data_IF_061104312032
#
_entry.id   IF_061104312032
#
_cell.length_a   1.000
_cell.length_b   1.000
_cell.length_c   1.000
_cell.angle_alpha   90.00
_cell.angle_beta   90.00
_cell.angle_gamma   90.00
#
_symmetry.space_group_name_H-M   'P 1'
#
loop_
_entity.id
_entity.type
_entity.pdbx_description
1 polymer ?
#
# COMPACT_ATOMS: atom_id res chain seq x y z
N UNK A 1 12.87 -22.84 12.59
CA UNK A 1 11.51 -23.47 12.42
C UNK A 1 10.87 -24.96 13.48
N UNK A 2 11.86 -25.12 13.83
CA UNK A 2 11.67 -26.78 14.56
C UNK A 2 11.18 -26.92 16.43
N UNK A 3 11.03 -25.89 16.82
CA UNK A 3 10.05 -25.35 18.34
C UNK A 3 8.65 -24.54 17.70
N UNK A 4 8.82 -23.41 17.12
CA UNK A 4 7.75 -22.50 17.21
C UNK A 4 6.90 -22.45 15.57
N UNK A 5 7.58 -23.25 14.59
CA UNK A 5 6.76 -22.74 12.98
C UNK A 5 6.71 -21.44 13.32
N UNK A 6 7.64 -20.31 12.98
CA UNK A 6 7.07 -19.07 12.98
C UNK A 6 7.16 -18.66 11.36
N UNK A 7 6.36 -17.84 10.88
CA UNK A 7 5.74 -17.57 9.43
C UNK A 7 7.19 -16.60 8.82
N UNK A 8 7.76 -17.27 8.27
CA UNK A 8 8.96 -16.68 7.11
C UNK A 8 8.48 -15.82 5.96
N UNK A 9 8.38 -14.67 6.05
CA UNK A 9 8.26 -14.02 4.77
C UNK A 9 9.72 -13.47 4.30
N UNK A 10 10.14 -14.07 2.64
CA UNK A 10 11.22 -13.58 1.92
C UNK A 10 10.50 -12.96 0.97
N UNK A 11 11.41 -11.51 0.99
CA UNK A 11 11.49 -11.06 -0.59
C UNK A 11 12.87 -10.79 -0.72
N UNK A 12 13.29 -11.13 -2.16
CA UNK A 12 14.09 -11.55 -2.73
C UNK A 12 13.92 -10.82 -4.46
N UNK A 13 15.06 -10.10 -4.94
CA UNK A 13 15.35 -9.51 -6.21
C UNK A 13 16.60 -10.70 -7.03
N UNK A 14 15.28 -11.78 -7.57
CA UNK A 14 16.34 -12.68 -7.95
C UNK A 14 16.20 -13.97 -6.95
N UNK A 15 16.25 -15.15 -8.19
CA UNK A 15 16.13 -16.33 -7.31
C UNK A 15 17.18 -17.10 -6.56
N UNK A 16 17.35 -16.16 -5.56
CA UNK A 16 18.77 -16.89 -4.78
C UNK A 16 18.08 -18.04 -3.55
N UNK A 17 16.74 -17.60 -2.88
CA UNK A 17 16.25 -18.47 -2.23
C UNK A 17 15.20 -19.70 -2.28
N UNK A 18 15.05 -19.79 -3.87
CA UNK A 18 13.95 -20.82 -4.66
C UNK A 18 14.73 -22.05 -3.75
N UNK A 19 15.85 -22.50 -3.94
CA UNK A 19 16.33 -23.88 -3.24
C UNK A 19 15.65 -24.16 -2.16
N UNK A 20 16.24 -23.11 -1.48
CA UNK A 20 15.69 -23.12 0.31
C UNK A 20 14.40 -23.00 0.69
N UNK A 21 13.35 -22.24 -0.44
CA UNK A 21 11.93 -22.67 -0.43
C UNK A 21 11.83 -24.54 -0.81
N UNK A 22 12.72 -24.53 -1.75
CA UNK A 22 12.38 -26.34 -1.85
C UNK A 22 13.09 -27.27 -1.17
N UNK A 23 14.24 -26.73 -0.36
CA UNK A 23 14.01 -27.48 0.94
C UNK A 23 13.56 -27.52 2.25
N UNK A 24 12.74 -26.39 2.17
CA UNK A 24 12.27 -26.02 3.52
C UNK A 24 10.51 -27.17 3.17
N UNK A 25 9.74 -26.84 1.77
CA UNK A 25 8.72 -27.76 1.25
C UNK A 25 9.16 -29.60 1.44
N UNK A 26 10.86 -29.78 1.36
CA UNK A 26 11.09 -31.15 1.38
C UNK A 26 11.29 -31.83 2.68
N UNK A 27 11.19 -30.69 3.64
CA UNK A 27 10.97 -31.11 5.19
C UNK A 27 9.50 -31.22 5.84
N UNK A 28 8.93 -31.10 5.06
CA UNK A 28 7.09 -30.82 5.25
C UNK A 28 6.55 -29.69 5.60
N UNK A 29 7.50 -28.42 5.61
CA UNK A 29 6.54 -26.72 5.85
C UNK A 29 5.74 -26.62 4.47
N UNK A 30 4.85 -25.82 4.90
CA UNK A 30 3.67 -25.09 3.76
C UNK A 30 4.49 -24.06 3.15
N UNK A 31 5.30 -24.01 1.94
CA UNK A 31 5.87 -22.77 1.08
C UNK A 31 4.11 -22.18 0.04
N UNK A 32 4.89 -21.01 -0.13
CA UNK A 32 4.36 -20.16 -1.02
C UNK A 32 4.76 -19.10 -1.91
N UNK A 33 5.02 -19.40 -3.26
CA UNK A 33 6.23 -18.81 -3.89
C UNK A 33 5.25 -18.11 -4.89
N UNK A 34 5.72 -16.34 -4.52
CA UNK A 34 4.95 -15.43 -5.43
C UNK A 34 5.77 -14.50 -6.49
N UNK A 35 5.82 -14.53 -7.77
CA UNK A 35 6.58 -13.39 -8.64
C UNK A 35 5.91 -12.53 -9.24
N UNK A 36 6.81 -11.47 -8.47
CA UNK A 36 5.83 -10.23 -8.85
C UNK A 36 6.35 -9.59 -10.63
N UNK A 37 5.47 -10.34 -11.49
CA UNK A 37 5.44 -9.81 -12.60
C UNK A 37 4.62 -9.60 -13.96
N UNK A 38 4.25 -8.75 -14.76
CA UNK A 38 3.21 -8.85 -15.83
C UNK A 38 2.67 -9.70 -16.19
N UNK A 39 1.49 -10.28 -16.20
CA UNK A 39 0.87 -10.98 -16.29
C UNK A 39 0.88 -12.30 -15.16
N UNK A 40 1.45 -11.82 -14.38
CA UNK A 40 1.43 -13.19 -13.03
C UNK A 40 0.12 -12.79 -12.19
N UNK A 41 -0.65 -12.37 -12.31
CA UNK A 41 -2.38 -12.51 -12.11
C UNK A 41 -1.69 -12.00 -10.02
N UNK A 42 -0.74 -11.51 -9.78
CA UNK A 42 -0.41 -11.09 -8.50
C UNK A 42 -1.02 -9.95 -8.32
N UNK A 43 -1.76 -9.00 -7.28
CA UNK A 43 -2.43 -8.04 -6.60
C UNK A 43 -2.23 -7.77 -5.42
N UNK A 44 -1.98 -6.27 -5.37
CA UNK A 44 -1.22 -6.01 -3.87
C UNK A 44 -2.17 -4.17 -3.81
N UNK A 45 -3.00 -4.67 -3.28
CA UNK A 45 -4.25 -3.38 -3.29
C UNK A 45 -3.51 -2.57 -2.41
N UNK A 46 -3.03 -1.25 -2.47
CA UNK A 46 -2.46 -0.33 -1.30
C UNK A 46 -3.42 -0.05 -0.42
N UNK A 47 -5.15 0.37 -1.14
CA UNK A 47 -6.08 0.54 -0.19
C UNK A 47 -7.12 -0.52 0.54
N UNK A 48 -7.14 -1.56 -0.02
CA UNK A 48 -7.48 -2.75 0.88
C UNK A 48 -8.39 -2.19 2.35
N UNK A 49 -7.50 -2.04 2.92
CA UNK A 49 -7.88 -1.38 4.51
C UNK A 49 -8.63 -0.23 4.54
N UNK A 50 -9.22 0.16 3.50
CA UNK A 50 -9.84 1.73 3.94
C UNK A 50 -11.10 1.28 4.09
N UNK A 51 -11.93 0.61 4.42
CA UNK A 51 -13.15 -0.49 4.78
C UNK A 51 -13.00 0.19 6.48
N UNK A 52 -12.14 -0.50 6.93
CA UNK A 52 -11.93 -0.13 8.15
C UNK A 52 -11.90 0.99 8.73
N UNK A 53 -11.88 2.18 8.10
CA UNK A 53 -12.04 3.86 8.88
C UNK A 53 -12.84 3.94 9.18
N UNK A 54 -14.17 3.35 8.14
CA UNK A 54 -15.50 3.88 8.11
C UNK A 54 -16.21 2.89 9.31
N UNK A 55 -15.72 1.97 9.69
CA UNK A 55 -16.25 1.10 10.76
C UNK A 55 -15.84 1.56 12.36
N UNK A 56 -15.10 1.85 12.10
CA UNK A 56 -14.14 2.52 14.01
C UNK A 56 -14.49 3.85 13.63
N UNK A 57 -15.60 4.23 12.93
CA UNK A 57 -16.68 5.86 12.98
C UNK A 57 -15.75 6.92 12.94
N UNK A 58 -15.00 6.63 11.85
CA UNK A 58 -14.17 8.09 11.55
C UNK A 58 -15.36 8.66 10.73
N UNK A 59 -15.59 9.73 11.20
CA UNK A 59 -17.36 10.73 10.06
C UNK A 59 -16.20 11.35 8.99
N UNK A 60 -16.49 11.59 7.85
CA UNK A 60 -16.16 12.34 6.69
C UNK A 60 -16.21 13.83 6.80
N UNK A 61 -15.96 14.04 8.18
CA UNK A 61 -16.03 15.59 8.49
C UNK A 61 -15.08 16.33 7.98
N UNK A 62 -15.36 17.35 7.66
CA UNK A 62 -14.01 18.40 7.07
C UNK A 62 -12.61 18.70 7.85
N UNK A 63 -11.33 17.90 7.70
CA UNK A 63 -10.53 18.29 8.95
C UNK A 63 -10.15 19.39 8.78
N UNK A 64 -9.94 19.94 9.84
CA UNK A 64 -9.58 21.51 10.15
C UNK A 64 -7.58 21.34 9.99
N UNK A 65 -7.26 22.27 9.45
CA UNK A 65 -6.01 22.49 9.11
C UNK A 65 -5.03 22.19 10.89
N UNK A 66 -5.64 22.34 11.38
CA UNK A 66 -4.71 22.18 13.24
C UNK A 66 -5.34 20.68 13.36
N UNK A 67 -5.77 19.96 13.32
CA UNK A 67 -6.32 18.67 13.71
C UNK A 67 -5.43 17.45 12.82
N UNK A 68 -4.18 17.91 12.09
CA UNK A 68 -3.00 17.08 11.86
C UNK A 68 -2.65 16.62 12.78
N UNK A 69 -1.99 15.30 13.53
CA UNK A 69 -1.15 14.87 14.31
C UNK A 69 0.28 15.32 13.15
N UNK A 70 1.28 15.65 14.14
CA UNK A 70 2.70 16.20 13.72
C UNK A 70 2.85 14.09 13.31
N UNK A 71 3.41 14.03 12.14
CA UNK A 71 4.13 12.40 12.04
C UNK A 71 5.55 12.05 12.82
N UNK A 72 5.56 13.15 13.79
CA UNK A 72 7.06 12.77 15.02
C UNK A 72 6.42 12.89 16.29
N UNK A 73 4.81 12.95 16.29
CA UNK A 73 4.38 12.81 17.56
C UNK A 73 3.90 11.53 18.09
N UNK A 74 4.05 10.69 19.28
CA UNK A 74 4.39 9.53 20.05
C UNK A 74 2.58 10.16 20.74
N UNK A 75 1.84 9.85 20.11
CA UNK A 75 0.34 9.57 20.90
C UNK A 75 -0.09 8.86 20.06
N UNK A 76 -0.40 7.44 21.26
CA UNK A 76 -1.38 6.18 21.77
C UNK A 76 -1.13 4.81 20.79
N UNK A 77 0.05 4.36 21.04
CA UNK A 77 0.36 3.18 20.24
C UNK A 77 -0.05 1.67 19.97
N UNK A 78 -1.72 1.82 20.22
CA UNK A 78 -2.21 0.43 20.36
C UNK A 78 -3.38 0.37 19.10
N UNK A 79 -3.23 1.28 18.07
CA UNK A 79 -4.01 1.39 16.69
C UNK A 79 -3.76 1.70 15.69
N UNK A 80 -3.22 0.47 14.70
CA UNK A 80 -2.90 1.03 13.71
C UNK A 80 -3.43 1.84 12.63
N UNK A 81 -2.49 2.90 12.30
CA UNK A 81 -2.86 4.51 11.56
C UNK A 81 -3.17 3.74 9.84
N UNK A 82 -4.52 3.71 9.49
CA UNK A 82 -4.93 3.18 8.63
C UNK A 82 -5.11 4.18 7.98
N UNK A 83 -5.19 5.37 7.76
CA UNK A 83 -5.44 6.56 7.13
C UNK A 83 -3.98 7.12 6.30
N UNK A 84 -2.81 7.34 7.71
CA UNK A 84 -1.12 7.36 7.52
C UNK A 84 -1.09 6.27 6.28
N UNK A 85 -1.28 4.89 6.39
CA UNK A 85 -0.17 3.99 5.70
C UNK A 85 -1.39 4.70 3.71
N UNK A 86 -2.10 4.94 3.73
CA UNK A 86 -2.98 5.13 2.95
C UNK A 86 -2.61 6.38 2.21
N UNK A 87 -2.31 7.47 2.79
CA UNK A 87 -1.83 8.96 3.06
C UNK A 87 -0.02 8.62 2.10
N UNK A 88 0.98 7.31 2.88
CA UNK A 88 2.19 7.15 2.40
C UNK A 88 1.81 6.51 1.48
N UNK A 89 0.77 5.61 0.88
CA UNK A 89 0.92 5.15 -0.28
C UNK A 89 0.59 5.70 -1.63
N UNK A 90 -0.82 6.74 -1.15
CA UNK A 90 -1.02 7.89 -2.36
C UNK A 90 0.06 8.67 -2.66
N UNK A 91 1.25 9.27 -1.66
CA UNK A 91 2.09 10.09 -2.15
C UNK A 91 3.24 9.46 -2.51
N UNK A 92 3.35 8.25 -2.62
CA UNK A 92 4.42 7.43 -3.39
C UNK A 92 3.76 7.19 -5.00
N UNK A 93 2.57 7.55 -5.46
CA UNK A 93 2.22 7.17 -6.84
C UNK A 93 2.21 8.85 -7.38
N UNK A 94 1.52 9.75 -6.26
CA UNK A 94 1.62 10.69 -6.68
C UNK A 94 2.88 11.55 -7.29
N UNK A 95 4.19 10.90 -6.45
CA UNK A 95 5.38 11.49 -6.71
C UNK A 95 6.12 10.85 -7.70
N UNK A 96 5.89 9.43 -8.06
CA UNK A 96 6.25 8.25 -8.46
C UNK A 96 7.58 8.36 -7.88
N UNK A 97 7.66 7.80 -6.61
CA UNK A 97 8.71 7.31 -6.00
C UNK A 97 9.66 8.15 -5.72
N UNK A 98 10.02 9.56 -6.61
CA UNK A 98 10.85 10.17 -6.48
C UNK A 98 11.26 10.92 -4.65
N UNK A 99 12.52 10.33 -4.25
CA UNK A 99 12.44 11.19 -2.68
C UNK A 99 12.83 12.72 -2.95
N UNK A 100 13.24 13.16 -4.12
CA UNK A 100 13.30 14.91 -4.61
C UNK A 100 11.93 15.34 -4.90
N UNK A 101 11.00 14.69 -4.92
CA UNK A 101 9.40 15.42 -5.09
C UNK A 101 8.83 14.92 -3.86
N UNK A 102 9.10 14.55 -2.58
CA UNK A 102 8.40 13.97 -1.08
C UNK A 102 8.22 15.14 -0.64
N UNK A 103 9.40 16.57 -0.76
CA UNK A 103 9.36 17.56 -0.06
C UNK A 103 8.21 19.12 -0.82
N UNK A 104 8.23 18.51 -1.73
CA UNK A 104 7.59 19.07 -2.93
C UNK A 104 6.09 19.10 -2.45
N UNK A 105 5.34 18.29 -1.27
CA UNK A 105 4.21 18.34 -1.34
C UNK A 105 3.93 19.54 0.66
N UNK A 106 3.07 20.59 -0.09
CA UNK A 106 3.00 21.75 1.24
C UNK A 106 1.96 20.92 1.90
N UNK A 107 2.16 21.34 3.25
CA UNK A 107 0.74 20.53 4.27
C UNK A 107 -0.40 20.50 4.05
N UNK A 108 -1.05 22.22 3.00
CA UNK A 108 -2.14 21.87 2.21
C UNK A 108 -2.24 20.99 1.25
N UNK A 109 -1.26 20.46 0.65
CA UNK A 109 -1.50 19.63 -0.67
C UNK A 109 -1.98 17.75 0.21
N UNK A 110 -1.14 17.70 1.69
CA UNK A 110 -1.77 16.46 2.75
C UNK A 110 -2.72 16.77 3.01
N UNK A 111 -3.15 17.49 3.13
CA UNK A 111 -5.05 17.58 3.79
C UNK A 111 -5.54 17.58 2.64
N UNK A 112 -4.98 17.66 1.14
CA UNK A 112 -6.37 17.69 -0.04
C UNK A 112 -5.78 16.18 0.06
N UNK A 113 -5.21 15.51 0.34
CA UNK A 113 -4.64 13.90 -0.11
C UNK A 113 -6.11 13.04 0.58
N UNK A 114 -5.51 13.73 1.87
CA UNK A 114 -6.35 12.98 2.99
C UNK A 114 -7.87 13.10 2.93
N UNK A 115 -8.68 14.17 2.69
CA UNK A 115 -9.82 14.29 2.00
C UNK A 115 -10.28 13.74 0.84
N UNK A 116 -9.41 13.56 -0.33
CA UNK A 116 -9.62 12.93 -1.24
C UNK A 116 -9.87 11.32 -0.95
N UNK A 117 -8.81 10.89 0.23
CA UNK A 117 -9.06 9.62 0.14
C UNK A 117 -10.14 9.10 1.04
N UNK A 118 -10.69 9.94 2.08
CA UNK A 118 -11.84 9.79 2.74
C UNK A 118 -12.93 9.75 1.78
N UNK A 119 -13.08 10.36 1.31
CA UNK A 119 -14.15 10.89 0.00
C UNK A 119 -14.39 9.32 -0.83
N UNK A 120 -12.94 8.62 -1.26
CA UNK A 120 -13.30 7.77 -2.15
C UNK A 120 -13.18 6.41 -1.19
N UNK A 121 -13.22 6.52 0.20
CA UNK A 121 -13.24 5.33 1.08
C UNK A 121 -14.68 5.15 1.29
N UNK A 122 -15.40 6.25 1.36
CA UNK A 122 -17.21 6.50 2.16
C UNK A 122 -17.76 6.43 0.68
N UNK A 123 -17.22 6.22 -0.22
CA UNK A 123 -17.78 5.59 -1.49
C UNK A 123 -17.44 4.46 -1.73
N UNK A 124 -16.32 3.87 -1.90
CA UNK A 124 -16.43 2.24 -2.01
C UNK A 124 -17.11 1.47 -0.99
N UNK A 125 -17.10 1.88 0.05
CA UNK A 125 -17.48 1.56 1.52
C UNK A 125 -19.11 1.65 1.14
N UNK A 126 -19.70 2.30 0.97
CA UNK A 126 -21.52 2.24 0.49
C UNK A 126 -21.85 1.27 -0.55
N UNK A 127 -20.68 1.25 -1.83
CA UNK A 127 -20.50 0.31 -2.81
C UNK A 127 -20.67 -1.30 -2.45
N UNK A 128 -19.95 -1.86 -1.03
CA UNK A 128 -19.50 -2.86 -0.64
C UNK A 128 -18.04 -3.61 -1.10
N UNK A 129 -17.13 -2.36 -1.92
CA UNK A 129 -16.08 -2.85 -2.42
C UNK A 129 -14.98 -2.42 -1.67
N UNK A 130 -13.58 -2.67 -2.00
CA UNK A 130 -12.56 -2.29 -1.94
C UNK A 130 -12.37 -1.14 -2.81
N UNK A 131 -11.17 -0.13 -1.23
CA UNK A 131 -10.90 0.94 -2.26
C UNK A 131 -9.49 0.63 -3.32
N UNK A 132 -9.55 1.43 -4.38
CA UNK A 132 -8.90 1.31 -5.22
C UNK A 132 -8.03 2.52 -5.99
N UNK A 133 -6.70 2.67 -6.41
CA UNK A 133 -6.11 3.66 -7.34
C UNK A 133 -6.93 4.89 -7.88
N UNK A 134 -7.60 3.78 -8.69
CA UNK A 134 -8.55 4.76 -9.54
C UNK A 134 -9.92 5.30 -8.86
N UNK A 135 -9.86 5.24 -7.87
CA UNK A 135 -11.01 5.75 -6.95
C UNK A 135 -10.68 6.91 -6.24
N UNK A 136 -9.19 7.38 -5.52
CA UNK A 136 -8.86 8.17 -5.47
C UNK A 136 -8.32 9.13 -6.43
N UNK A 137 -8.03 8.24 -7.53
CA UNK A 137 -8.36 9.44 -8.70
C UNK A 137 -9.27 10.14 -9.58
N UNK A 138 -10.06 9.41 -8.87
CA UNK A 138 -11.56 10.49 -9.28
C UNK A 138 -12.39 11.30 -8.10
N UNK A 139 -11.90 11.27 -7.25
CA UNK A 139 -11.92 11.96 -6.05
C UNK A 139 -11.40 13.31 -5.59
N UNK A 140 -9.98 12.55 -6.35
CA UNK A 140 -9.08 14.23 -6.69
C UNK A 140 -9.70 15.30 -7.98
N UNK A 141 -9.89 14.21 -9.09
CA UNK A 141 -10.69 15.07 -10.11
C UNK A 141 -11.87 15.81 -9.80
N UNK A 142 -12.85 15.25 -8.80
CA UNK A 142 -13.99 16.17 -8.37
C UNK A 142 -13.43 17.44 -7.47
N UNK A 143 -12.47 17.05 -6.93
CA UNK A 143 -11.66 18.31 -6.19
C UNK A 143 -11.19 19.16 -6.87
N UNK A 144 -10.74 18.56 -8.31
CA UNK A 144 -10.33 19.71 -9.27
C UNK A 144 -11.34 20.77 -10.00
N UNK A 145 -12.60 19.98 -9.98
CA UNK A 145 -14.27 20.47 -10.61
C UNK A 145 -15.05 21.37 -9.79
N UNK A 146 -14.64 21.40 -8.45
CA UNK A 146 -15.39 21.94 -6.97
C UNK A 146 -14.77 23.88 -7.96
N UNK A 147 -16.33 24.50 -8.47
CA UNK A 147 -16.42 26.09 -8.70
C UNK A 147 -15.85 26.38 -7.10
N UNK A 148 -16.70 25.79 -5.76
CA UNK A 148 -16.00 26.53 -4.59
C UNK A 148 -14.98 26.39 -3.95
N UNK A 149 -14.42 26.06 -4.76
CA UNK A 149 -12.17 26.07 -4.37
C UNK A 149 -11.67 26.77 -5.00
N UNK A 150 -10.33 27.17 -4.04
CA UNK A 150 -9.60 28.26 -5.34
C UNK A 150 -9.13 27.68 -6.25
N UNK A 151 -8.92 27.74 -7.46
CA UNK A 151 -7.71 27.88 -8.55
C UNK A 151 -6.48 27.28 -8.21
N UNK A 152 -6.05 27.76 -7.56
CA UNK A 152 -4.65 27.12 -7.22
C UNK A 152 -5.12 25.54 -6.58
N UNK A 153 -5.56 25.39 -6.00
CA UNK A 153 -6.50 24.03 -5.17
C UNK A 153 -6.68 23.37 -6.04
N UNK A 154 -7.56 23.34 -7.24
CA UNK A 154 -8.19 22.91 -8.09
C UNK A 154 -6.45 22.58 -9.52
N UNK A 155 -6.21 23.16 -9.37
CA UNK A 155 -5.11 22.70 -10.60
C UNK A 155 -4.67 22.08 -9.85
N UNK A 156 -3.79 21.75 -8.29
CA UNK A 156 -3.48 21.10 -7.59
C UNK A 156 -3.83 19.93 -7.25
N UNK A 157 -4.81 19.65 -7.70
CA UNK A 157 -5.53 18.24 -7.40
C UNK A 157 -5.55 17.41 -8.98
N UNK A 158 -5.86 18.67 -9.80
CA UNK A 158 -5.83 17.50 -11.62
C UNK A 158 -4.84 17.25 -11.56
N UNK A 159 -3.56 17.97 -11.08
CA UNK A 159 -2.15 17.19 -11.31
C UNK A 159 -1.90 15.83 -10.40
N UNK A 160 -2.24 16.12 -9.15
CA UNK A 160 -1.98 14.71 -8.70
C UNK A 160 -2.91 13.48 -9.02
N UNK A 161 -4.29 13.77 -9.51
CA UNK A 161 -4.80 12.88 -10.90
C UNK A 161 -4.38 12.54 -11.78
N UNK A 162 -3.99 13.33 -12.62
CA UNK A 162 -2.92 12.70 -13.96
C UNK A 162 -1.71 12.03 -13.51
N UNK A 163 -1.19 12.23 -12.00
CA UNK A 163 0.13 12.11 -11.89
C UNK A 163 -0.50 10.11 -11.41
N UNK A 164 -1.57 10.13 -11.08
CA UNK A 164 -2.12 8.91 -10.30
C UNK A 164 -2.38 7.69 -11.47
N UNK A 165 -2.13 8.41 -12.88
CA UNK A 165 -2.82 7.48 -14.44
C UNK A 165 -1.63 6.57 -14.32
N UNK A 166 -0.93 6.64 -13.74
CA UNK A 166 0.28 5.61 -13.96
C UNK A 166 -0.03 4.30 -13.75
N UNK A 167 -0.90 4.65 -12.75
CA UNK A 167 -1.06 3.34 -11.62
C UNK A 167 -2.27 2.58 -11.95
N UNK A 168 -3.32 3.86 -12.46
CA UNK A 168 -4.70 2.79 -13.05
C UNK A 168 -5.26 3.32 -14.48
N UNK A 169 -3.98 3.27 -15.36
CA UNK A 169 -4.43 2.52 -16.73
C UNK A 169 -4.17 1.54 -17.14
N UNK A 170 -4.97 1.25 -17.84
CA UNK A 170 -6.24 0.29 -18.11
C UNK A 170 -4.57 -0.75 -19.16
N UNK A 171 -4.66 -2.06 -18.74
CA UNK A 171 -3.66 -2.80 -19.70
C UNK A 171 -1.72 -2.42 -19.25
N UNK A 172 -1.25 -1.65 -17.85
CA UNK A 172 -0.04 -1.38 -17.41
C UNK A 172 -0.13 -2.68 -16.63
N UNK A 173 0.73 -2.68 -15.84
CA UNK A 173 1.70 -3.75 -15.39
C UNK A 173 1.43 -2.95 -13.54
N UNK A 174 1.20 -2.20 -13.57
CA UNK A 174 0.65 -0.76 -12.59
C UNK A 174 -0.30 -1.37 -12.30
N UNK A 175 -1.44 -1.05 -13.09
CA UNK A 175 -2.74 -1.13 -12.99
C UNK A 175 -3.03 -2.70 -12.69
N UNK A 176 -2.88 -3.52 -13.12
CA UNK A 176 -2.35 -5.02 -12.85
C UNK A 176 -2.34 -5.47 -11.33
N UNK A 177 -1.17 -4.70 -10.83
CA UNK A 177 -0.58 -5.10 -9.84
C UNK A 177 -1.13 -4.61 -7.99
N UNK A 178 -1.76 -3.22 -8.67
CA UNK A 178 -1.89 -2.14 -7.51
C UNK A 178 -3.38 -1.71 -7.69
N UNK A 179 -4.29 -1.94 -8.99
CA UNK A 179 -5.42 -1.20 -9.07
C UNK A 179 -6.61 -2.49 -9.38
N UNK A 180 -6.61 -2.95 -8.51
CA UNK A 180 -7.77 -4.27 -8.78
C UNK A 180 -7.83 -4.26 -7.10
N UNK A 181 -8.92 -5.41 -6.83
CA UNK A 181 -9.20 -5.76 -5.85
C UNK A 181 -8.56 -7.16 -5.68
N UNK A 182 -8.07 -7.08 -4.06
CA UNK A 182 -7.30 -8.41 -4.16
C UNK A 182 -8.05 -9.23 -2.67
N UNK A 183 -6.84 -10.43 -2.48
CA UNK A 183 -7.20 -10.92 -1.11
C UNK A 183 -5.59 -11.01 -0.72
N UNK A 184 -6.22 -11.79 1.01
CA UNK A 184 -4.75 -11.43 1.59
C UNK A 184 -4.32 -13.44 0.88
N UNK A 185 -3.22 -13.00 0.83
CA UNK A 185 -2.08 -14.56 0.38
C UNK A 185 -2.85 -16.21 0.96
N UNK A 186 -2.49 -16.53 0.64
CA UNK A 186 -3.04 -18.17 1.20
C UNK A 186 -1.78 -18.33 2.71
N UNK A 187 -1.99 -18.64 3.47
CA UNK A 187 -0.87 -18.78 4.79
C UNK A 187 -0.46 -19.81 4.26
N UNK A 188 1.28 -20.03 4.47
CA UNK A 188 1.81 -20.68 4.81
C UNK A 188 3.49 -20.34 5.26
N UNK A 189 4.14 -21.61 6.18
CA UNK A 189 5.16 -21.12 6.94
C UNK A 189 6.02 -20.78 6.41
N UNK A 190 6.33 -20.33 5.08
CA UNK A 190 7.58 -19.94 4.48
C UNK A 190 6.57 -19.40 3.20
N UNK A 191 6.37 -17.84 2.81
CA UNK A 191 6.05 -17.10 1.61
C UNK A 191 7.62 -16.29 0.95
N UNK A 192 7.82 -17.01 0.19
CA UNK A 192 8.45 -16.34 -0.86
C UNK A 192 8.40 -15.54 -2.15
N UNK A 193 8.78 -13.93 -1.92
CA UNK A 193 8.67 -13.04 -3.23
C UNK A 193 9.31 -13.08 -3.97
N UNK A 194 9.60 -13.13 -5.07
CA UNK A 194 10.23 -12.85 -5.86
C UNK A 194 9.57 -11.06 -6.70
N UNK A 195 10.71 -10.29 -6.39
CA UNK A 195 10.66 -8.87 -6.90
C UNK A 195 11.83 -8.70 -8.03
N UNK A 196 12.21 -9.55 -8.88
CA UNK A 196 13.38 -9.35 -9.49
C UNK A 196 12.85 -8.45 -11.02
N UNK A 197 11.46 -8.78 -11.10
CA UNK A 197 11.00 -7.30 -12.41
C UNK A 197 11.18 -6.44 -11.97
N UNK A 198 10.60 -6.10 -10.05
CA UNK A 198 10.87 -4.64 -9.71
C UNK A 198 11.96 -3.95 -9.39
N UNK A 199 12.88 -4.81 -9.10
CA UNK A 199 14.43 -4.18 -8.98
C UNK A 199 15.45 -3.75 -10.27
N UNK A 200 14.61 -3.53 -11.30
CA UNK A 200 15.08 -3.00 -12.61
C UNK A 200 15.03 -1.29 -12.80
N UNK A 201 15.86 -1.16 -12.98
CA UNK A 201 15.98 0.68 -13.29
C UNK A 201 14.59 1.07 -13.52
N UNK A 202 13.53 2.18 -12.78
CA UNK A 202 12.91 2.81 -13.28
C UNK A 202 11.11 2.39 -12.81
N UNK A 203 11.70 1.03 -11.86
CA UNK A 203 10.43 0.26 -11.03
C UNK A 203 10.73 1.29 -9.55
N UNK A 204 11.27 2.20 -9.06
CA UNK A 204 11.68 2.89 -7.41
C UNK A 204 10.41 3.06 -7.23
N UNK A 205 9.23 3.24 -7.64
CA UNK A 205 8.31 3.47 -7.08
C UNK A 205 7.22 2.03 -6.60
N UNK A 206 6.98 1.64 -7.99
CA UNK A 206 6.89 0.28 -7.86
C UNK A 206 6.97 -0.51 -6.60
N UNK A 207 8.32 -0.75 -6.89
CA UNK A 207 9.40 -1.45 -5.66
C UNK A 207 8.81 -0.98 -4.10
N UNK A 208 8.45 0.30 -3.99
CA UNK A 208 8.34 1.14 -2.67
C UNK A 208 7.15 0.88 -2.14
N UNK A 209 6.01 0.90 -3.02
CA UNK A 209 4.67 0.66 -3.10
C UNK A 209 4.33 -0.79 -2.96
N UNK A 210 5.06 -1.56 -3.51
CA UNK A 210 5.12 -3.19 -3.28
C UNK A 210 5.60 -3.32 -1.95
N UNK A 211 6.53 -3.16 -1.51
CA UNK A 211 6.80 -3.15 -0.09
C UNK A 211 5.75 -2.46 1.09
N UNK A 212 4.98 -1.46 0.95
CA UNK A 212 4.19 -1.12 1.73
C UNK A 212 2.93 -1.48 1.75
N UNK A 213 2.67 -2.27 0.66
CA UNK A 213 1.63 -3.20 0.74
C UNK A 213 1.62 -4.50 0.87
N UNK A 214 2.55 -5.20 1.30
CA UNK A 214 2.94 -5.83 1.50
C UNK A 214 3.46 -6.14 2.98
N UNK A 215 3.88 -4.88 3.77
CA UNK A 215 3.83 -4.92 5.00
C UNK A 215 2.96 -4.86 5.55
N UNK A 216 1.64 -3.70 5.03
CA UNK A 216 0.12 -3.92 4.91
C UNK A 216 -0.22 -5.39 5.36
N UNK A 217 -0.41 -6.13 3.94
CA UNK A 217 -0.89 -7.25 4.35
C UNK A 217 -0.16 -8.43 5.04
N UNK A 218 0.75 -8.18 5.66
CA UNK A 218 1.13 -9.28 6.48
C UNK A 218 1.29 -8.33 8.24
N UNK A 219 0.79 -7.31 8.42
CA UNK A 219 0.08 -6.81 9.32
C UNK A 219 -1.23 -7.16 9.42
N UNK A 220 -2.11 -7.26 8.43
CA UNK A 220 -3.28 -8.19 8.94
C UNK A 220 -3.38 -9.19 9.01
N UNK A 221 -2.48 -10.38 8.17
CA UNK A 221 -2.23 -11.81 9.19
C UNK A 221 -1.75 -11.80 10.58
N UNK A 222 -0.85 -10.90 10.67
CA UNK A 222 -0.17 -11.25 12.03
C UNK A 222 -1.41 -10.10 13.20
N UNK A 223 -2.01 -9.06 12.75
CA UNK A 223 -3.10 -8.32 13.67
C UNK A 223 -4.55 -9.68 13.36
N UNK A 224 -4.61 -10.30 12.85
CA UNK A 224 -5.80 -11.94 12.60
C UNK A 224 -4.97 -13.04 13.53
N UNK A 225 -3.92 -12.82 13.68
CA UNK A 225 -3.56 -14.21 14.61
C UNK A 225 -2.80 -13.45 16.17
N UNK A 226 -2.90 -12.72 16.66
CA UNK A 226 -2.48 -11.79 17.58
C UNK A 226 -2.32 -12.56 18.84
N UNK A 227 -4.15 -13.07 18.57
CA UNK A 227 -4.10 -14.40 19.84
C UNK A 227 -3.23 -15.96 19.79
N UNK A 228 -2.29 -15.77 19.27
CA UNK A 228 -1.76 -17.10 19.02
C UNK A 228 -0.12 -16.91 18.74
N UNK A 229 0.42 -16.09 18.97
CA UNK A 229 1.52 -15.81 19.49
C UNK A 229 2.88 -16.04 18.04
N UNK A 230 2.16 -15.46 17.05
CA UNK A 230 3.59 -15.77 15.81
C UNK A 230 4.24 -14.54 15.41
N UNK A 231 6.08 -14.86 15.94
CA UNK A 231 6.59 -13.96 15.88
C UNK A 231 7.41 -14.08 13.93
N UNK A 232 7.26 -12.64 13.46
CA UNK A 232 7.30 -11.74 12.38
C UNK A 232 8.83 -11.97 11.44
N UNK A 233 10.02 -12.47 11.00
CA UNK A 233 10.67 -12.14 10.83
C UNK A 233 10.86 -11.70 9.22
N UNK A 234 11.48 -10.28 9.15
CA UNK A 234 11.51 -9.22 7.89
C UNK A 234 13.16 -9.32 7.85
N UNK A 235 13.80 -10.58 6.97
CA UNK A 235 15.21 -9.71 6.30
C UNK A 235 14.99 -8.39 5.80
N UNK A 236 15.52 -7.23 6.40
CA UNK A 236 16.17 -5.94 5.73
C UNK A 236 17.05 -6.49 4.91
N UNK A 237 17.07 -6.11 3.57
CA UNK A 237 18.33 -6.00 2.35
C UNK A 237 18.87 -4.51 2.95
N UNK A 238 20.07 -5.00 3.00
CA UNK A 238 21.43 -3.59 2.77
C UNK A 238 21.79 -3.78 1.57
N UNK A 239 21.70 -2.49 1.21
CA UNK A 239 22.30 -2.06 0.05
C UNK A 239 23.51 -2.66 0.12
N UNK A 240 24.70 -3.38 -0.47
CA UNK A 240 25.69 -3.52 -0.84
C UNK A 240 26.38 -2.59 -1.66
N UNK A 241 27.21 -1.32 -0.85
CA UNK A 241 27.55 -0.31 -1.45
C UNK A 241 28.36 -0.64 -2.78
#
# INVERSE_FOLDING_TARGET
MAVHRPRLFIAEAGNSFGLLADYFESLGLSVNKISVKPGSGVTLPPFADAHKLVEEGRPCRVWDEHSLPDLDGDEEEEKRDILGEMEISARMMITGGDPRKRPSLKRADRAMIREALLMATHRTYREGRQMLPEDLQVALREISCDAGRNEVRRAKAAEMAESLGMFTQKGSFEAELFNREGELWPEADVTLIDLGHLAREGYEAQMALTMVSMTNMINNIAERDQYWGVILCLPWMRRIS
#
